data_IF_674185769453
#
_entry.id   IF_674185769453
#
_cell.length_a   1.000
_cell.length_b   1.000
_cell.length_c   1.000
_cell.angle_alpha   90.00
_cell.angle_beta   90.00
_cell.angle_gamma   90.00
#
_symmetry.space_group_name_H-M   'P 1'
#
loop_
_entity.id
_entity.type
_entity.pdbx_description
1 polymer ?
#
# COMPACT_ATOMS: atom_id res chain seq x y z
N UNK A 1 7.89 26.92 45.17
CA UNK A 1 6.90 27.41 43.82
C UNK A 1 7.39 28.04 42.56
N UNK A 2 7.37 27.25 41.56
CA UNK A 2 6.94 26.21 40.90
C UNK A 2 6.98 26.47 39.34
N UNK A 3 7.60 24.91 39.16
CA UNK A 3 8.23 25.41 37.78
C UNK A 3 7.53 24.21 36.66
N UNK A 4 6.59 25.35 36.03
CA UNK A 4 5.62 24.51 34.80
C UNK A 4 6.39 23.96 33.43
N UNK A 5 6.66 22.86 34.12
CA UNK A 5 6.70 21.88 32.58
C UNK A 5 5.77 21.99 31.84
N UNK A 6 6.29 22.77 30.80
CA UNK A 6 5.46 23.18 29.53
C UNK A 6 5.72 21.24 28.75
N UNK A 7 4.54 20.24 28.78
CA UNK A 7 3.80 19.10 28.02
C UNK A 7 4.54 19.87 26.64
N UNK A 8 5.24 18.95 25.60
CA UNK A 8 4.95 18.89 24.52
C UNK A 8 3.87 18.51 23.91
N UNK A 9 3.39 18.74 22.44
CA UNK A 9 2.09 18.47 21.90
C UNK A 9 2.53 17.29 21.64
N UNK A 10 0.95 16.36 22.00
CA UNK A 10 1.00 14.85 21.49
C UNK A 10 0.33 15.21 19.72
N UNK A 11 1.93 14.73 19.17
CA UNK A 11 2.09 14.45 17.38
C UNK A 11 0.60 13.09 17.78
N UNK A 12 -0.47 14.01 16.97
CA UNK A 12 -1.89 13.27 16.24
C UNK A 12 -0.95 12.27 15.60
N UNK A 13 -1.46 11.05 16.21
CA UNK A 13 -1.63 9.93 15.03
C UNK A 13 -1.87 10.00 13.96
N UNK A 14 -1.49 10.17 12.97
CA UNK A 14 -2.30 9.99 11.47
C UNK A 14 -3.10 8.70 11.32
N UNK A 15 -4.89 8.72 11.92
CA UNK A 15 -5.53 7.73 12.29
C UNK A 15 -5.47 7.02 10.38
N UNK A 16 -5.11 5.72 10.49
CA UNK A 16 -5.36 4.62 9.23
C UNK A 16 -7.20 5.06 9.21
N UNK A 17 -7.52 5.22 7.76
CA UNK A 17 -9.10 4.99 7.32
C UNK A 17 -9.47 3.43 8.01
N UNK A 18 -10.33 3.63 9.17
CA UNK A 18 -11.00 2.73 9.64
C UNK A 18 -12.26 2.91 9.00
N UNK A 19 -12.79 1.60 9.13
CA UNK A 19 -14.00 2.22 8.88
C UNK A 19 -15.29 2.59 9.81
N UNK A 20 -15.82 3.44 9.46
CA UNK A 20 -16.97 3.80 10.68
C UNK A 20 -17.74 3.61 10.78
N UNK A 21 -18.75 3.67 11.58
CA UNK A 21 -20.11 2.58 12.24
C UNK A 21 -21.00 3.31 11.44
N UNK A 22 -20.96 4.80 10.55
CA UNK A 22 -21.50 5.20 9.74
C UNK A 22 -21.49 4.58 8.89
N UNK A 23 -20.32 4.59 7.98
CA UNK A 23 -19.90 3.82 6.82
C UNK A 23 -20.67 2.40 6.64
N UNK A 24 -20.49 1.43 7.64
CA UNK A 24 -20.85 0.10 7.68
C UNK A 24 -22.72 0.01 7.71
N UNK A 25 -23.22 0.82 8.61
CA UNK A 25 -24.49 0.98 8.39
C UNK A 25 -25.66 1.16 6.97
N UNK A 26 -24.52 2.47 6.41
CA UNK A 26 -24.79 3.01 4.56
C UNK A 26 -24.59 1.63 3.97
N UNK A 27 -23.75 0.85 4.05
CA UNK A 27 -23.32 -0.80 3.27
C UNK A 27 -24.35 -1.76 3.71
N UNK A 28 -24.14 -1.99 4.85
CA UNK A 28 -25.80 -3.24 5.45
C UNK A 28 -26.92 -2.83 4.70
N UNK A 29 -27.48 -1.21 4.27
CA UNK A 29 -28.29 -0.93 4.21
C UNK A 29 -28.49 -1.22 2.43
N UNK A 30 -27.36 -0.86 1.45
CA UNK A 30 -26.89 -0.69 0.01
C UNK A 30 -27.00 -2.53 -0.13
N UNK A 31 -26.17 -3.10 0.81
CA UNK A 31 -26.55 -4.57 0.25
C UNK A 31 -27.76 -5.41 0.87
N UNK A 32 -28.67 -5.27 1.32
CA UNK A 32 -29.74 -5.29 2.02
C UNK A 32 -28.89 -6.91 3.37
N UNK A 33 -28.20 -6.76 3.44
CA UNK A 33 -27.53 -7.36 4.48
C UNK A 33 -27.92 -6.72 6.08
N UNK A 34 -28.47 -8.07 7.24
CA UNK A 34 -29.36 -7.69 8.44
C UNK A 34 -28.56 -7.89 9.76
N UNK A 35 -27.11 -8.52 9.28
CA UNK A 35 -25.62 -8.51 10.69
C UNK A 35 -24.63 -8.20 10.11
N UNK A 36 -23.90 -7.91 10.82
CA UNK A 36 -22.34 -7.44 11.17
C UNK A 36 -22.08 -8.64 11.77
N UNK A 37 -20.88 -9.12 11.48
CA UNK A 37 -19.84 -9.88 12.45
C UNK A 37 -18.45 -9.18 12.29
N UNK A 38 -18.07 -9.33 13.65
CA UNK A 38 -16.71 -9.10 14.17
C UNK A 38 -16.09 -10.05 13.95
N UNK A 39 -14.69 -10.44 13.27
CA UNK A 39 -14.23 -11.91 13.45
C UNK A 39 -13.28 -11.47 14.30
N UNK A 40 -13.68 -12.04 15.62
CA UNK A 40 -12.67 -12.29 17.00
C UNK A 40 -12.55 -13.53 17.35
N UNK A 41 -11.36 -14.45 16.86
CA UNK A 41 -11.46 -15.71 17.90
C UNK A 41 -10.32 -15.06 18.65
N UNK A 42 -10.77 -16.03 20.09
CA UNK A 42 -11.48 -16.79 20.43
C UNK A 42 -12.63 -16.64 21.44
N UNK A 43 -12.91 -15.14 20.86
CA UNK A 43 -14.49 -14.15 21.13
C UNK A 43 -15.17 -15.39 20.88
N UNK A 44 -15.67 -15.77 20.00
CA UNK A 44 -17.22 -16.76 20.00
C UNK A 44 -17.32 -15.58 18.65
N UNK A 45 -16.48 -15.16 18.10
CA UNK A 45 -17.53 -13.96 16.81
C UNK A 45 -19.19 -12.98 17.12
N UNK A 46 -18.67 -11.95 17.93
CA UNK A 46 -19.81 -11.52 17.96
C UNK A 46 -20.18 -10.61 17.28
N UNK A 47 -21.80 -10.89 16.85
CA UNK A 47 -22.72 -10.45 15.36
C UNK A 47 -23.72 -9.82 16.56
N UNK A 48 -23.83 -8.19 15.46
CA UNK A 48 -24.34 -7.55 16.13
C UNK A 48 -25.90 -7.27 14.20
N UNK A 49 -27.06 -6.82 14.74
CA UNK A 49 -27.92 -6.35 13.66
C UNK A 49 -27.89 -4.57 13.58
N UNK A 50 -28.50 -4.57 12.57
CA UNK A 50 -28.78 -3.22 12.13
C UNK A 50 -29.24 -2.44 13.29
N UNK A 51 -30.14 -3.07 13.96
CA UNK A 51 -30.77 -2.21 15.13
C UNK A 51 -29.96 -1.97 15.99
N UNK A 52 -29.09 -2.65 16.16
CA UNK A 52 -27.88 -2.31 17.42
C UNK A 52 -27.19 -0.85 16.97
N UNK A 53 -26.86 -1.20 15.77
CA UNK A 53 -25.54 -0.29 15.19
C UNK A 53 -26.45 0.78 15.06
N UNK A 54 -27.75 1.27 14.95
CA UNK A 54 -28.33 2.49 14.97
C UNK A 54 -28.38 2.71 16.17
N UNK A 55 -28.62 1.76 17.51
CA UNK A 55 -28.35 2.20 18.22
C UNK A 55 -27.54 3.07 19.13
N UNK A 56 -26.14 2.77 19.03
CA UNK A 56 -24.88 2.95 18.84
C UNK A 56 -24.84 4.58 18.38
N UNK A 57 -24.86 4.60 16.92
CA UNK A 57 -25.31 5.86 15.78
C UNK A 57 -25.93 7.17 16.55
N UNK A 58 -27.37 6.62 17.43
CA UNK A 58 -27.70 7.70 18.25
C UNK A 58 -27.23 8.27 19.36
N UNK A 59 -26.28 7.44 20.03
CA UNK A 59 -25.91 7.96 21.16
C UNK A 59 -24.34 8.55 20.98
N UNK A 60 -24.89 9.51 19.23
CA UNK A 60 -22.99 10.18 18.66
C UNK A 60 -22.18 9.39 18.77
N UNK A 61 -21.88 8.07 18.15
CA UNK A 61 -20.91 7.40 18.29
C UNK A 61 -19.85 7.09 16.57
N UNK A 62 -21.06 7.71 15.62
CA UNK A 62 -21.28 7.87 14.16
C UNK A 62 -19.70 7.34 13.41
N UNK A 63 -18.39 8.04 14.39
CA UNK A 63 -17.73 8.54 13.70
C UNK A 63 -15.92 7.43 14.41
N UNK A 64 -16.92 6.38 15.73
CA UNK A 64 -15.79 5.53 15.69
C UNK A 64 -15.55 4.49 14.70
N UNK A 65 -14.89 3.78 15.02
CA UNK A 65 -14.12 2.60 14.06
C UNK A 65 -14.86 1.53 14.90
N UNK A 66 -15.68 0.55 13.41
CA UNK A 66 -16.40 -0.71 13.26
C UNK A 66 -15.71 -1.65 14.65
N UNK A 67 -14.23 -1.67 14.59
CA UNK A 67 -13.42 -2.71 15.39
C UNK A 67 -14.50 -2.05 17.32
N UNK A 68 -14.54 -1.11 17.61
CA UNK A 68 -15.15 -0.75 19.03
C UNK A 68 -16.57 -1.28 19.29
N UNK A 69 -17.47 -1.67 18.03
CA UNK A 69 -18.61 -2.12 18.34
C UNK A 69 -18.80 -2.71 19.55
N UNK A 70 -17.62 -4.01 19.85
CA UNK A 70 -17.89 -4.82 20.71
C UNK A 70 -17.80 -3.99 22.11
N UNK A 71 -17.55 -2.85 22.34
CA UNK A 71 -17.34 -1.97 23.90
C UNK A 71 -18.52 -0.99 23.41
N UNK A 72 -18.79 -0.67 22.28
CA UNK A 72 -20.16 0.26 22.31
C UNK A 72 -21.51 -0.13 23.13
N UNK A 73 -21.80 -1.88 22.12
CA UNK A 73 -23.00 -2.24 22.79
C UNK A 73 -23.10 -2.94 23.98
N UNK A 74 -23.93 -2.66 23.90
CA UNK A 74 -24.42 -3.39 25.74
C UNK A 74 -24.97 -5.05 25.55
N UNK A 75 -24.68 -5.32 24.72
CA UNK A 75 -24.97 -6.83 24.36
C UNK A 75 -24.65 -7.28 22.98
N UNK A 76 -24.16 -8.29 22.78
CA UNK A 76 -23.96 -8.98 21.34
C UNK A 76 -23.99 -10.42 21.08
N UNK A 77 -24.52 -11.32 20.30
CA UNK A 77 -24.80 -12.39 20.22
C UNK A 77 -23.76 -13.13 19.56
N UNK A 78 -23.09 -14.48 19.63
CA UNK A 78 -22.49 -15.04 19.34
C UNK A 78 -22.87 -15.84 17.87
N UNK A 79 -22.09 -16.23 17.12
CA UNK A 79 -22.51 -16.90 15.72
C UNK A 79 -22.95 -18.01 15.43
N UNK A 80 -22.50 -18.60 17.03
CA UNK A 80 -23.31 -19.98 17.41
C UNK A 80 -24.64 -20.14 17.69
N UNK A 81 -24.72 -18.98 18.80
CA UNK A 81 -25.60 -19.02 19.69
C UNK A 81 -27.25 -18.85 18.48
N UNK A 82 -26.66 -18.07 17.50
CA UNK A 82 -27.70 -17.57 16.47
C UNK A 82 -28.18 -18.68 15.47
N UNK A 83 -27.42 -19.32 15.27
CA UNK A 83 -27.29 -20.41 14.84
C UNK A 83 -28.25 -21.86 15.70
N UNK A 84 -27.82 -21.84 16.64
CA UNK A 84 -28.79 -22.80 17.51
C UNK A 84 -29.52 -22.54 17.80
N UNK A 85 -29.80 -21.27 17.91
CA UNK A 85 -31.75 -20.01 17.88
C UNK A 85 -32.09 -20.48 17.13
N UNK A 86 -31.86 -20.88 15.77
CA UNK A 86 -32.09 -21.11 14.53
C UNK A 86 -32.46 -18.94 13.88
N UNK A 87 -32.21 -18.82 14.10
CA UNK A 87 -32.04 -17.17 13.68
C UNK A 87 -31.63 -16.46 12.21
N UNK A 88 -30.11 -17.26 12.43
CA UNK A 88 -29.23 -17.38 11.20
C UNK A 88 -29.94 -18.61 10.90
N UNK A 89 -29.48 -18.76 9.16
CA UNK A 89 -29.38 -20.00 8.28
C UNK A 89 -27.97 -19.93 7.91
N UNK A 90 -27.23 -21.13 7.25
CA UNK A 90 -26.40 -21.32 6.80
C UNK A 90 -25.73 -21.07 5.03
N UNK A 91 -27.43 -20.28 4.93
CA UNK A 91 -27.16 -19.40 3.53
C UNK A 91 -27.22 -17.84 3.94
N UNK A 92 -27.47 -17.53 4.87
CA UNK A 92 -27.53 -16.01 4.59
C UNK A 92 -26.36 -15.24 4.96
N UNK A 93 -26.09 -14.03 4.72
CA UNK A 93 -25.16 -13.48 3.93
C UNK A 93 -24.89 -12.61 5.75
N UNK A 94 -23.56 -12.26 5.89
CA UNK A 94 -23.25 -11.27 7.05
C UNK A 94 -22.55 -10.61 6.33
N UNK A 95 -22.40 -9.42 6.66
CA UNK A 95 -21.00 -8.58 6.36
C UNK A 95 -19.52 -8.56 7.41
N UNK A 96 -19.00 -9.49 7.07
CA UNK A 96 -17.77 -9.53 7.76
C UNK A 96 -16.69 -8.95 7.99
N UNK A 97 -15.92 -8.42 9.11
CA UNK A 97 -14.87 -7.53 9.36
C UNK A 97 -13.98 -8.08 10.36
N UNK A 98 -12.59 -8.26 9.41
CA UNK A 98 -11.49 -8.54 10.07
C UNK A 98 -10.14 -8.08 9.65
N UNK A 99 -9.97 -7.80 10.29
CA UNK A 99 -8.16 -7.14 10.40
C UNK A 99 -8.33 -5.78 8.96
N UNK A 100 -9.54 -5.44 9.69
CA UNK A 100 -10.00 -3.83 8.51
C UNK A 100 -10.54 -4.21 7.39
N UNK A 101 -10.39 -5.43 6.73
CA UNK A 101 -11.85 -5.64 6.13
C UNK A 101 -13.06 -5.67 6.24
N UNK A 102 -13.78 -5.69 5.40
CA UNK A 102 -15.16 -5.98 5.21
C UNK A 102 -15.35 -6.95 4.20
N UNK A 103 -16.15 -7.87 4.51
CA UNK A 103 -16.46 -8.68 3.07
C UNK A 103 -18.22 -9.26 3.46
N UNK A 104 -18.83 -9.74 2.54
CA UNK A 104 -20.12 -10.25 2.54
C UNK A 104 -19.83 -11.61 2.64
N UNK A 105 -20.24 -12.71 3.36
CA UNK A 105 -19.72 -13.91 2.73
C UNK A 105 -21.37 -14.75 3.73
N UNK A 106 -21.27 -16.27 3.17
CA UNK A 106 -22.73 -16.85 3.35
C UNK A 106 -22.01 -17.41 5.31
N UNK A 107 -22.67 -17.88 6.14
CA UNK A 107 -22.68 -18.29 7.59
C UNK A 107 -21.82 -19.85 7.12
N UNK A 108 -22.55 -20.06 5.89
CA UNK A 108 -21.46 -21.57 6.33
C UNK A 108 -20.40 -21.84 5.67
N UNK A 109 -19.55 -20.56 4.85
CA UNK A 109 -18.33 -20.51 5.15
C UNK A 109 -17.62 -19.75 6.21
N UNK A 110 -17.99 -19.07 7.19
CA UNK A 110 -18.01 -18.56 8.21
C UNK A 110 -17.51 -19.76 9.31
N UNK A 111 -18.69 -20.77 9.46
CA UNK A 111 -18.64 -21.66 9.84
C UNK A 111 -17.41 -22.63 10.12
N UNK A 112 -17.11 -22.82 8.93
CA UNK A 112 -16.23 -23.83 8.22
C UNK A 112 -14.56 -22.83 8.23
N UNK A 113 -14.94 -21.66 8.58
CA UNK A 113 -12.93 -21.48 9.01
C UNK A 113 -12.55 -21.53 10.38
N UNK A 114 -11.60 -22.30 10.38
CA UNK A 114 -11.10 -22.96 11.89
C UNK A 114 -9.90 -21.72 11.97
N UNK A 115 -9.54 -21.10 13.09
CA UNK A 115 -8.18 -20.18 13.01
C UNK A 115 -7.36 -20.14 12.30
N UNK A 116 -6.91 -21.55 11.83
CA UNK A 116 -5.99 -21.85 11.16
C UNK A 116 -6.17 -21.69 9.40
N UNK A 117 -7.16 -22.14 9.07
CA UNK A 117 -7.84 -22.66 7.70
C UNK A 117 -8.60 -21.30 6.86
N UNK A 118 -7.66 -20.36 7.34
CA UNK A 118 -8.06 -18.89 6.10
C UNK A 118 -6.38 -19.03 5.78
N UNK A 119 -6.08 -20.02 5.40
CA UNK A 119 -4.74 -20.22 4.62
C UNK A 119 -4.91 -19.33 3.37
N UNK A 120 -4.42 -17.48 3.18
CA UNK A 120 -4.40 -17.04 1.86
C UNK A 120 -5.68 -16.22 1.93
N UNK A 121 -5.45 -15.32 2.92
CA UNK A 121 -6.20 -14.12 2.55
C UNK A 121 -6.74 -13.53 1.31
N UNK A 122 -6.66 -13.86 0.11
CA UNK A 122 -6.48 -14.10 -1.75
C UNK A 122 -7.96 -13.91 -2.20
N UNK A 123 -8.55 -13.06 -2.61
CA UNK A 123 -9.85 -13.14 -3.39
C UNK A 123 -9.52 -14.28 -4.74
N UNK A 124 -10.73 -14.74 -5.23
CA UNK A 124 -11.02 -15.49 -5.78
C UNK A 124 -10.69 -15.59 -7.53
N UNK A 125 -10.23 -14.04 -7.59
CA UNK A 125 -9.44 -14.08 -9.09
C UNK A 125 -8.25 -13.68 -8.72
N UNK A 126 -7.43 -14.27 -7.83
CA UNK A 126 -5.95 -13.70 -7.51
C UNK A 126 -5.05 -14.60 -8.25
N UNK A 127 -5.92 -15.78 -8.91
CA UNK A 127 -4.72 -16.39 -10.14
C UNK A 127 -5.35 -15.87 -11.50
N UNK A 128 -5.88 -14.74 -11.60
CA UNK A 128 -6.72 -13.83 -12.92
C UNK A 128 -5.00 -13.51 -13.64
N UNK A 129 -4.89 -13.26 -15.01
CA UNK A 129 -3.68 -13.68 -15.95
C UNK A 129 -2.96 -11.98 -15.88
N UNK A 130 -2.84 -11.35 -13.96
CA UNK A 130 -2.35 -10.28 -13.93
C UNK A 130 -1.45 -10.25 -13.00
N UNK A 131 -0.51 -9.57 -12.70
CA UNK A 131 0.75 -9.96 -11.81
C UNK A 131 0.43 -9.19 -10.39
N UNK A 132 -0.09 -9.73 -9.10
CA UNK A 132 -0.83 -9.51 -8.42
C UNK A 132 -0.48 -10.05 -6.92
N UNK A 133 0.24 -9.05 -5.95
CA UNK A 133 0.83 -9.16 -4.32
C UNK A 133 -0.07 -8.90 -3.49
N UNK A 134 0.37 -9.48 -2.43
CA UNK A 134 -0.36 -9.33 -1.43
C UNK A 134 0.51 -9.00 0.22
N UNK A 135 -0.03 -7.94 0.97
CA UNK A 135 0.71 -7.74 1.88
C UNK A 135 -0.04 -7.46 3.41
N UNK A 136 -0.46 -8.53 3.75
CA UNK A 136 -0.95 -8.86 5.27
C UNK A 136 -0.12 -9.09 6.13
N UNK A 137 -0.31 -7.96 7.18
CA UNK A 137 0.76 -7.92 8.23
C UNK A 137 2.50 -7.90 7.50
N UNK A 138 2.80 -9.14 8.16
CA UNK A 138 4.32 -9.35 7.75
C UNK A 138 4.33 -10.19 6.85
N UNK A 139 3.27 -10.79 6.32
CA UNK A 139 3.41 -11.91 5.45
C UNK A 139 3.42 -11.27 3.51
N UNK A 140 4.06 -11.58 2.80
CA UNK A 140 4.10 -11.54 1.42
C UNK A 140 3.42 -12.48 0.87
N UNK A 141 2.56 -12.44 -0.06
CA UNK A 141 2.73 -13.78 -1.00
C UNK A 141 2.53 -12.85 -2.26
N UNK A 142 3.12 -13.11 -3.37
CA UNK A 142 2.94 -13.15 -5.00
C UNK A 142 1.98 -14.26 -5.84
N UNK A 143 1.40 -14.00 -6.33
CA UNK A 143 0.49 -15.18 -7.37
C UNK A 143 1.79 -15.48 -8.67
N UNK A 144 1.09 -16.59 -9.47
CA UNK A 144 1.95 -16.71 -10.81
C UNK A 144 2.89 -15.74 -11.36
N UNK A 145 1.44 -14.76 -11.29
CA UNK A 145 2.18 -13.92 -12.53
C UNK A 145 3.62 -13.58 -11.73
N UNK A 146 2.89 -12.39 -10.77
CA UNK A 146 3.96 -11.97 -10.28
C UNK A 146 5.25 -12.60 -9.56
N UNK A 147 5.04 -13.64 -9.53
CA UNK A 147 6.27 -14.77 -9.39
C UNK A 147 7.08 -14.54 -10.56
N UNK A 148 6.87 -14.57 -11.20
CA UNK A 148 7.02 -14.61 -12.60
C UNK A 148 8.05 -13.18 -13.29
N UNK A 149 7.41 -11.99 -12.56
CA UNK A 149 7.77 -10.84 -12.82
C UNK A 149 8.68 -10.11 -12.16
N UNK A 150 8.98 -10.91 -10.92
CA UNK A 150 9.11 -10.24 -9.44
C UNK A 150 10.94 -11.02 -9.31
N UNK A 151 10.87 -12.38 -9.72
CA UNK A 151 11.86 -13.31 -9.93
C UNK A 151 12.86 -13.74 -8.15
N UNK A 152 11.18 -13.52 -7.37
CA UNK A 152 11.89 -14.23 -6.47
C UNK A 152 12.52 -12.95 -5.07
N UNK A 153 12.54 -11.86 -6.02
CA UNK A 153 13.35 -10.49 -5.20
C UNK A 153 12.97 -10.18 -3.99
N UNK A 154 13.46 -9.90 -2.73
CA UNK A 154 12.58 -9.68 -1.78
C UNK A 154 12.16 -8.29 -1.88
N UNK A 155 10.65 -7.89 -1.55
CA UNK A 155 9.76 -6.63 -1.70
C UNK A 155 9.45 -6.70 0.03
N UNK A 156 9.62 -4.99 0.57
CA UNK A 156 9.32 -4.39 1.45
C UNK A 156 8.17 -3.33 1.09
N UNK A 157 6.85 -3.56 1.87
CA UNK A 157 6.16 -3.04 1.44
C UNK A 157 5.91 -1.20 1.74
N UNK A 158 5.51 -0.33 0.63
CA UNK A 158 5.52 0.52 0.50
C UNK A 158 4.60 1.23 1.21
N UNK A 159 4.63 2.89 1.65
CA UNK A 159 3.52 3.69 2.24
C UNK A 159 2.54 3.76 1.42
N UNK A 160 1.16 3.90 1.78
CA UNK A 160 0.00 4.13 1.17
C UNK A 160 -0.39 3.24 0.28
N UNK A 161 -1.68 3.61 -1.02
CA UNK A 161 -2.12 2.44 -1.82
C UNK A 161 -1.44 2.59 -3.16
N UNK A 162 -0.49 3.16 -3.52
CA UNK A 162 0.33 3.63 -4.82
C UNK A 162 2.15 3.87 -4.37
N UNK A 163 2.71 2.87 -4.60
CA UNK A 163 4.13 3.64 -4.25
C UNK A 163 5.38 2.82 -5.43
N UNK A 164 6.14 3.62 -5.39
CA UNK A 164 7.44 2.96 -6.59
C UNK A 164 7.85 2.19 -5.57
N UNK A 165 8.89 0.77 -5.91
CA UNK A 165 10.19 0.35 -6.14
C UNK A 165 10.95 0.15 -6.67
N UNK A 166 12.36 0.81 -6.16
CA UNK A 166 13.51 0.56 -7.03
C UNK A 166 14.32 -0.33 -6.40
N UNK A 167 15.10 -1.53 -7.25
CA UNK A 167 15.83 -2.53 -6.93
C UNK A 167 16.93 -2.44 -7.76
N UNK A 168 18.03 -3.09 -7.12
CA UNK A 168 19.65 -3.05 -7.93
C UNK A 168 19.33 -3.51 -9.69
N UNK A 169 19.87 -2.95 -10.14
CA UNK A 169 20.36 -2.95 -11.67
C UNK A 169 19.03 -2.28 -12.55
N UNK A 170 18.59 -1.28 -11.51
CA UNK A 170 17.62 -0.31 -12.52
C UNK A 170 16.06 -0.64 -12.39
N UNK A 171 15.73 -1.68 -11.96
CA UNK A 171 14.70 -2.58 -12.46
C UNK A 171 13.56 -1.41 -11.40
N UNK A 172 12.74 -1.09 -11.93
CA UNK A 172 11.54 0.10 -10.96
C UNK A 172 10.21 -0.90 -11.05
N UNK A 173 9.44 -0.99 -10.44
CA UNK A 173 8.39 -1.55 -9.84
C UNK A 173 7.44 -0.88 -9.64
N UNK A 174 5.94 -0.43 -10.10
CA UNK A 174 4.67 0.03 -9.03
C UNK A 174 3.70 -0.73 -9.09
N UNK A 175 3.56 -0.30 -7.78
CA UNK A 175 2.46 -0.95 -7.28
C UNK A 175 1.39 -0.62 -6.91
N UNK A 176 0.35 -0.96 -7.37
CA UNK A 176 -1.15 0.15 -7.14
C UNK A 176 -1.99 -0.56 -6.27
N UNK A 177 -2.30 -0.53 -5.03
CA UNK A 177 -3.75 -1.12 -4.49
C UNK A 177 -4.95 -1.25 -5.43
N UNK A 178 -5.53 -2.22 -5.51
CA UNK A 178 -6.77 -2.41 -6.19
C UNK A 178 -7.67 -3.05 -5.45
N UNK A 179 -7.48 -3.96 -4.29
CA UNK A 179 -7.96 -4.54 -2.87
C UNK A 179 -7.48 -4.16 -1.96
N UNK A 180 -8.18 -4.41 -0.71
CA UNK A 180 -7.34 -4.10 0.35
C UNK A 180 -6.16 -5.51 0.68
N UNK A 181 -4.89 -4.55 0.85
CA UNK A 181 -3.62 -5.57 1.16
C UNK A 181 -3.60 -5.96 -0.63
N UNK A 182 -3.97 -6.00 -1.06
CA UNK A 182 -3.44 -6.53 -2.56
C UNK A 182 -3.22 -5.26 -3.84
N UNK A 183 -1.82 -5.99 -4.50
CA UNK A 183 -1.91 -4.72 -5.31
C UNK A 183 -0.93 -4.99 -7.16
N UNK A 184 -1.41 -4.41 -7.54
CA UNK A 184 -1.24 -4.94 -8.50
C UNK A 184 0.46 -4.55 -9.27
N UNK A 185 1.28 -4.95 -9.52
CA UNK A 185 2.67 -4.98 -10.28
C UNK A 185 2.69 -4.08 -11.32
N UNK A 186 3.26 -3.19 -11.86
CA UNK A 186 3.65 -3.20 -13.14
C UNK A 186 5.37 -2.86 -13.22
N UNK A 187 5.80 -3.13 -14.08
CA UNK A 187 7.42 -3.32 -14.34
C UNK A 187 7.13 -1.61 -15.21
N UNK A 188 8.25 -0.72 -14.50
CA UNK A 188 8.07 0.64 -14.75
C UNK A 188 9.36 0.80 -15.18
N UNK A 189 10.72 0.19 -15.48
CA UNK A 189 11.81 0.16 -15.27
C UNK A 189 12.00 1.57 -16.44
N UNK A 190 11.53 0.59 -18.00
CA UNK A 190 11.89 1.75 -19.21
C UNK A 190 11.52 2.84 -19.14
N UNK A 191 9.84 3.07 -18.78
CA UNK A 191 9.79 4.73 -18.65
C UNK A 191 10.33 5.14 -17.30
N UNK A 192 11.07 4.44 -15.92
CA UNK A 192 11.59 5.26 -15.45
C UNK A 192 13.06 5.84 -15.79
N UNK A 193 13.79 4.66 -16.76
CA UNK A 193 15.46 4.96 -17.37
C UNK A 193 14.97 6.12 -17.93
N UNK A 194 13.61 6.34 -19.39
CA UNK A 194 13.67 7.33 -20.08
C UNK A 194 13.73 8.96 -19.30
N UNK A 195 12.36 8.90 -18.22
CA UNK A 195 12.20 9.97 -17.65
C UNK A 195 13.32 10.48 -16.76
N UNK A 196 14.74 9.52 -16.40
CA UNK A 196 15.99 9.93 -15.58
C UNK A 196 16.92 10.28 -16.83
N UNK A 197 16.87 10.22 -18.36
CA UNK A 197 17.28 10.48 -18.93
C UNK A 197 16.70 11.63 -19.88
N UNK A 198 15.49 12.22 -19.54
CA UNK A 198 15.03 13.10 -20.25
C UNK A 198 15.28 14.18 -18.81
N UNK A 199 15.38 14.28 -17.67
CA UNK A 199 15.72 14.68 -16.77
C UNK A 199 17.08 14.95 -17.09
N UNK A 200 18.04 14.29 -16.64
CA UNK A 200 19.38 14.72 -17.14
C UNK A 200 19.82 15.69 -18.39
N UNK A 201 18.92 15.50 -19.56
CA UNK A 201 19.37 16.33 -20.61
C UNK A 201 18.87 17.44 -20.39
N UNK A 202 17.32 17.89 -19.70
CA UNK A 202 16.59 19.07 -19.39
C UNK A 202 17.72 19.98 -18.19
N UNK A 203 18.74 18.98 -17.25
CA UNK A 203 19.73 19.79 -16.31
C UNK A 203 20.74 20.08 -16.97
N UNK A 204 21.26 19.78 -18.44
CA UNK A 204 22.50 19.68 -19.06
C UNK A 204 22.24 20.73 -19.97
N UNK A 205 21.38 20.64 -21.04
CA UNK A 205 20.85 21.22 -22.08
C UNK A 205 21.89 19.91 -23.27
N UNK A 206 20.77 19.53 -24.19
CA UNK A 206 21.26 19.09 -25.41
C UNK A 206 21.97 19.78 -26.23
N UNK A 207 21.67 20.92 -26.34
CA UNK A 207 21.90 22.12 -27.81
C UNK A 207 23.33 22.66 -27.00
N UNK A 208 24.03 22.61 -26.08
CA UNK A 208 24.98 22.76 -25.27
C UNK A 208 26.39 22.05 -25.15
N UNK A 209 25.48 20.65 -25.15
CA UNK A 209 26.76 19.06 -25.30
C UNK A 209 27.10 18.92 -26.56
N UNK A 210 25.91 19.41 -27.56
CA UNK A 210 26.23 19.68 -29.08
C UNK A 210 27.26 20.27 -29.64
N UNK A 211 27.17 21.78 -28.93
CA UNK A 211 28.07 23.14 -29.20
C UNK A 211 29.60 22.47 -28.87
N UNK A 212 29.39 21.99 -27.58
CA UNK A 212 30.71 21.46 -27.19
C UNK A 212 31.52 20.64 -28.15
N UNK A 213 30.35 19.37 -28.40
CA UNK A 213 30.72 18.34 -29.55
C UNK A 213 31.36 19.07 -30.43
N UNK A 214 31.06 20.31 -31.29
CA UNK A 214 30.90 20.63 -32.17
C UNK A 214 32.86 21.57 -32.28
N UNK A 215 32.90 21.99 -31.44
CA UNK A 215 34.53 22.92 -30.56
C UNK A 215 35.71 21.82 -30.35
N UNK A 216 35.09 20.34 -30.42
CA UNK A 216 36.36 19.23 -30.44
C UNK A 216 36.86 18.80 -28.73
N UNK A 217 35.82 18.90 -27.90
CA UNK A 217 35.54 18.19 -27.16
C UNK A 217 34.48 17.11 -26.64
N UNK A 218 35.42 16.14 -26.11
CA UNK A 218 34.68 15.06 -25.58
C UNK A 218 34.60 15.10 -23.95
N UNK A 219 32.26 14.49 -24.76
CA UNK A 219 31.31 14.92 -23.53
C UNK A 219 31.28 13.36 -22.75
N UNK A 220 30.92 13.20 -21.72
CA UNK A 220 30.76 12.13 -21.16
C UNK A 220 29.61 12.34 -20.15
N UNK A 221 28.77 11.86 -20.24
CA UNK A 221 27.75 11.63 -18.77
C UNK A 221 28.23 10.82 -17.73
N UNK A 222 28.26 11.00 -16.47
CA UNK A 222 29.12 10.28 -15.32
C UNK A 222 28.09 9.77 -14.11
N UNK A 223 28.07 9.11 -13.41
CA UNK A 223 27.58 8.64 -12.06
C UNK A 223 28.22 9.40 -11.06
N UNK A 224 27.90 9.42 -9.77
CA UNK A 224 28.55 9.50 -8.47
C UNK A 224 29.93 8.74 -8.37
N UNK A 225 29.42 7.13 -8.35
CA UNK A 225 30.75 6.05 -8.62
C UNK A 225 31.84 6.38 -9.54
N UNK A 226 31.59 6.89 -10.71
CA UNK A 226 32.39 7.60 -11.63
C UNK A 226 33.46 8.71 -11.55
N UNK A 227 33.44 9.32 -10.31
CA UNK A 227 33.84 10.36 -10.46
C UNK A 227 35.89 10.19 -9.53
N UNK A 228 35.81 9.04 -9.22
CA UNK A 228 37.07 8.31 -8.40
C UNK A 228 38.15 8.30 -9.77
N UNK A 229 37.98 8.20 -10.61
CA UNK A 229 38.77 8.16 -11.85
C UNK A 229 39.07 9.01 -13.27
N UNK A 230 38.62 10.48 -12.22
CA UNK A 230 38.77 11.83 -12.95
C UNK A 230 40.41 12.40 -13.37
N UNK A 231 41.15 12.46 -14.20
CA UNK A 231 42.03 13.42 -14.26
C UNK A 231 41.96 14.75 -13.77
N UNK A 232 43.04 15.18 -13.42
CA UNK A 232 42.69 17.15 -13.11
C UNK A 232 42.64 17.99 -13.56
N UNK A 233 42.91 17.47 -15.13
CA UNK A 233 42.15 18.55 -16.74
C UNK A 233 41.04 17.98 -16.60
N UNK A 234 40.42 16.97 -16.32
CA UNK A 234 39.31 17.29 -16.63
C UNK A 234 38.20 17.93 -16.14
N UNK A 235 37.45 19.01 -16.53
CA UNK A 235 35.94 19.70 -15.75
C UNK A 235 35.01 18.93 -16.34
N UNK A 236 34.45 18.68 -14.84
CA UNK A 236 33.04 18.00 -14.17
C UNK A 236 31.90 18.64 -13.56
N UNK A 237 31.05 18.69 -14.43
CA UNK A 237 29.74 19.82 -14.31
C UNK A 237 28.91 18.92 -13.57
N UNK A 238 28.37 19.33 -12.12
CA UNK A 238 27.52 19.17 -11.38
C UNK A 238 25.83 19.18 -12.07
N UNK A 239 25.22 17.88 -12.81
CA UNK A 239 23.86 18.72 -13.01
C UNK A 239 22.93 18.63 -12.27
N UNK A 240 22.18 19.79 -11.78
CA UNK A 240 20.94 20.13 -10.84
C UNK A 240 19.70 20.56 -11.71
N UNK A 241 19.10 19.53 -11.54
CA UNK A 241 17.23 19.74 -12.29
C UNK A 241 16.26 20.11 -10.47
N UNK A 242 15.49 21.09 -10.37
CA UNK A 242 14.67 21.21 -9.14
C UNK A 242 15.38 21.26 -8.29
N UNK A 243 16.70 21.62 -7.81
CA UNK A 243 17.24 21.49 -6.60
C UNK A 243 17.57 20.26 -6.40
N UNK A 244 17.52 18.94 -7.21
CA UNK A 244 18.06 17.88 -6.82
C UNK A 244 19.44 17.53 -7.97
N UNK A 245 20.62 16.95 -7.08
CA UNK A 245 21.48 16.38 -8.44
C UNK A 245 21.04 15.12 -9.51
N UNK A 246 20.88 15.47 -10.17
CA UNK A 246 20.52 14.44 -11.25
C UNK A 246 21.66 13.70 -11.95
N UNK A 247 22.94 14.24 -12.00
CA UNK A 247 24.47 13.30 -12.51
C UNK A 247 25.40 14.21 -12.42
N UNK A 248 26.39 13.91 -13.66
CA UNK A 248 27.53 14.65 -13.66
C UNK A 248 27.95 15.05 -15.02
N UNK A 249 28.53 15.88 -15.75
CA UNK A 249 29.24 15.98 -17.03
C UNK A 249 30.36 16.44 -17.20
N UNK A 250 30.92 15.85 -17.52
CA UNK A 250 32.61 15.46 -17.54
C UNK A 250 33.25 16.35 -19.29
N UNK A 251 33.93 16.93 -19.03
CA UNK A 251 34.09 17.17 -20.49
C UNK A 251 35.73 17.53 -20.49
N UNK A 252 36.30 16.59 -21.46
CA UNK A 252 37.76 16.27 -21.57
C UNK A 252 37.92 17.72 -23.11
N UNK A 253 39.31 17.90 -22.54
CA UNK A 253 39.62 18.90 -24.11
C UNK A 253 40.07 17.74 -24.79
N UNK A 254 39.49 17.37 -26.21
CA UNK A 254 39.59 16.71 -27.28
C UNK A 254 41.06 17.05 -27.91
N UNK A 255 42.09 18.11 -27.60
CA UNK A 255 43.26 18.05 -28.38
C UNK A 255 44.33 17.21 -27.46
N UNK A 256 44.41 16.15 -27.89
CA UNK A 256 45.68 15.84 -27.92
C UNK A 256 46.73 16.14 -28.22
N UNK A 257 47.67 16.24 -27.73
CA UNK A 257 49.24 16.77 -27.49
C UNK A 257 49.81 15.52 -28.55
#
# INVERSE_FOLDING_TARGET
>A
MGRETKRPPRRRKVEKNEVTLSELLRDLYLHGVEYCLLYSPPEGHPVFSKEQIVSVLEKGESERSVSELATLCSSFSPLKDLLEKNVLSKKDKLFVLKDADLRILPVSTIAEMTGEEIGTGVPLWWDAPLPFVSWTGERFSANRKAAGLLDGIPLTRGEGSEFLRELPGGKCFLFREIHPCIFLVDDVSEDMGNAKEMTWWAAVGKAFVSRLRGKGFSVEKMTEDSLSAVDERDEILTCVWEDDIVGFLKVKDGKNF
#
